data_IF_618936246881
#
_entry.id   IF_618936246881
#
_cell.length_a   1.000
_cell.length_b   1.000
_cell.length_c   1.000
_cell.angle_alpha   90.00
_cell.angle_beta   90.00
_cell.angle_gamma   90.00
#
_symmetry.space_group_name_H-M   'P 1'
#
loop_
_entity.id
_entity.type
_entity.pdbx_description
1 polymer ?
#
# COMPACT_ATOMS: atom_id res chain seq x y z
N UNK A 1 12.43 -72.11 -30.06
CA UNK A 1 12.32 -70.82 -30.54
C UNK A 1 11.24 -70.50 -29.02
N UNK A 2 11.62 -69.03 -28.86
CA UNK A 2 11.24 -67.89 -27.42
C UNK A 2 10.30 -67.44 -27.75
N UNK A 3 8.67 -68.03 -27.25
CA UNK A 3 7.64 -67.46 -27.10
C UNK A 3 7.72 -66.07 -25.95
N UNK A 4 7.96 -64.67 -26.56
CA UNK A 4 8.26 -63.24 -25.54
C UNK A 4 6.59 -63.18 -24.94
N UNK A 5 6.22 -63.49 -23.75
CA UNK A 5 4.61 -63.05 -23.57
C UNK A 5 4.40 -61.53 -23.49
N UNK A 6 4.08 -61.06 -24.16
CA UNK A 6 3.96 -59.58 -24.56
C UNK A 6 2.32 -59.32 -23.51
N UNK A 7 2.49 -59.43 -22.19
CA UNK A 7 1.85 -59.06 -21.10
C UNK A 7 1.25 -57.63 -21.73
N UNK A 8 -0.23 -57.43 -22.33
CA UNK A 8 -0.41 -56.07 -22.43
C UNK A 8 -0.94 -55.67 -20.86
N UNK A 9 -0.63 -54.27 -20.56
CA UNK A 9 -1.34 -53.73 -19.58
C UNK A 9 -3.01 -53.42 -19.67
N UNK A 10 -3.43 -53.68 -18.77
CA UNK A 10 -5.23 -53.81 -18.48
C UNK A 10 -5.53 -52.24 -18.55
N UNK A 11 -6.45 -52.10 -19.32
CA UNK A 11 -7.47 -51.01 -19.16
C UNK A 11 -7.93 -50.86 -17.41
N UNK A 12 -7.86 -52.12 -16.88
CA UNK A 12 -8.43 -51.92 -15.37
C UNK A 12 -6.80 -51.62 -14.90
N UNK A 13 -5.96 -51.88 -15.13
CA UNK A 13 -4.30 -51.07 -14.53
C UNK A 13 -4.74 -49.38 -14.87
N UNK A 14 -4.94 -49.06 -15.86
CA UNK A 14 -4.87 -47.77 -16.21
C UNK A 14 -5.99 -46.79 -15.70
N UNK A 15 -7.31 -47.54 -15.31
CA UNK A 15 -8.29 -47.04 -14.92
C UNK A 15 -7.93 -46.63 -13.57
N UNK A 16 -7.11 -47.52 -12.87
CA UNK A 16 -7.15 -47.26 -11.38
C UNK A 16 -6.06 -46.07 -11.51
N UNK A 17 -4.94 -46.02 -11.95
CA UNK A 17 -4.14 -44.57 -12.14
C UNK A 17 -4.66 -43.48 -12.38
N UNK A 18 -5.36 -43.49 -13.33
CA UNK A 18 -6.31 -42.33 -13.50
C UNK A 18 -6.99 -41.66 -12.59
N UNK A 19 -7.86 -42.30 -11.71
CA UNK A 19 -8.39 -42.06 -10.29
C UNK A 19 -7.76 -41.61 -9.42
N UNK A 20 -6.29 -42.46 -8.85
CA UNK A 20 -5.28 -41.75 -8.36
C UNK A 20 -4.56 -40.77 -8.61
N UNK A 21 -4.49 -40.15 -9.77
CA UNK A 21 -4.11 -39.22 -10.57
C UNK A 21 -5.15 -37.90 -9.95
N UNK A 22 -6.34 -37.99 -10.52
CA UNK A 22 -7.61 -37.38 -10.76
C UNK A 22 -7.59 -36.94 -8.97
N UNK A 23 -7.94 -37.64 -7.97
CA UNK A 23 -7.57 -37.22 -6.31
C UNK A 23 -6.73 -36.45 -5.98
N UNK A 24 -5.38 -36.53 -5.96
CA UNK A 24 -4.08 -35.79 -6.11
C UNK A 24 -4.10 -34.60 -6.72
N UNK A 25 -4.50 -34.69 -7.92
CA UNK A 25 -4.74 -33.57 -8.77
C UNK A 25 -5.72 -32.48 -7.95
N UNK A 26 -7.02 -32.97 -7.43
CA UNK A 26 -8.16 -31.99 -7.03
C UNK A 26 -7.71 -31.58 -5.64
N UNK A 27 -6.52 -32.63 -4.93
CA UNK A 27 -6.02 -32.10 -3.57
C UNK A 27 -4.97 -30.69 -3.90
N UNK A 28 -4.19 -31.12 -4.89
CA UNK A 28 -2.95 -29.92 -5.19
C UNK A 28 -3.80 -28.78 -5.83
N UNK A 29 -4.76 -28.46 -6.56
CA UNK A 29 -4.97 -27.42 -7.51
C UNK A 29 -5.35 -26.34 -6.55
N UNK A 30 -5.77 -25.97 -5.62
CA UNK A 30 -6.77 -25.29 -4.51
C UNK A 30 -5.06 -24.13 -3.82
N UNK A 31 -4.40 -25.38 -3.76
CA UNK A 31 -2.83 -25.00 -3.04
C UNK A 31 -1.78 -24.16 -4.06
N UNK A 32 -1.81 -24.65 -5.36
CA UNK A 32 -1.01 -23.91 -6.50
C UNK A 32 -1.94 -22.67 -6.97
N UNK A 33 -2.79 -22.89 -6.79
CA UNK A 33 -3.80 -21.03 -7.72
C UNK A 33 -3.44 -20.87 -6.03
N UNK A 34 -3.57 -20.58 -4.63
CA UNK A 34 -3.03 -19.80 -3.91
C UNK A 34 -1.61 -19.31 -3.83
N UNK A 35 -0.71 -20.22 -4.13
CA UNK A 35 0.61 -20.03 -4.34
C UNK A 35 1.31 -18.92 -5.51
N UNK A 36 0.11 -19.04 -6.90
CA UNK A 36 0.24 -18.39 -7.96
C UNK A 36 0.13 -16.87 -7.64
N UNK A 37 -1.13 -16.70 -6.83
CA UNK A 37 -1.69 -15.47 -6.26
C UNK A 37 -0.58 -14.71 -5.57
N UNK A 38 0.17 -15.29 -4.53
CA UNK A 38 0.86 -14.78 -3.72
C UNK A 38 2.50 -14.66 -4.25
N UNK A 39 2.86 -15.54 -5.56
CA UNK A 39 3.85 -15.02 -6.11
C UNK A 39 3.62 -13.68 -7.17
N UNK A 40 2.58 -13.46 -7.54
CA UNK A 40 1.89 -12.08 -8.33
C UNK A 40 2.56 -11.20 -7.30
N UNK A 41 1.81 -10.90 -6.24
CA UNK A 41 2.03 -10.06 -5.26
C UNK A 41 3.54 -10.26 -4.51
N UNK A 42 4.17 -10.63 -4.82
CA UNK A 42 5.50 -10.74 -4.44
C UNK A 42 6.76 -10.07 -5.29
N UNK A 43 6.11 -10.10 -6.57
CA UNK A 43 6.38 -9.93 -7.98
C UNK A 43 6.84 -8.74 -8.29
N UNK A 44 5.98 -7.72 -7.23
CA UNK A 44 5.93 -6.28 -7.35
C UNK A 44 6.76 -5.50 -6.13
N UNK A 45 6.64 -6.66 -4.99
CA UNK A 45 7.18 -5.82 -4.06
C UNK A 45 8.66 -5.27 -4.21
N UNK A 46 9.76 -5.34 -4.92
CA UNK A 46 10.82 -4.64 -4.88
C UNK A 46 10.43 -2.98 -5.98
N UNK A 47 9.42 -3.07 -6.63
CA UNK A 47 8.92 -1.64 -7.13
C UNK A 47 8.01 -1.13 -5.73
N UNK A 48 7.19 -1.89 -4.85
CA UNK A 48 7.03 -1.55 -3.70
C UNK A 48 7.47 -0.28 -2.96
N UNK A 49 9.19 -1.23 -2.65
CA UNK A 49 10.16 -0.57 -2.32
C UNK A 49 11.12 0.08 -2.67
N UNK A 50 11.20 0.27 -3.76
CA UNK A 50 11.63 1.51 -4.49
C UNK A 50 10.52 2.78 -4.41
N UNK A 51 9.61 2.74 -4.79
CA UNK A 51 8.63 3.85 -4.68
C UNK A 51 8.47 4.73 -3.12
N UNK A 52 9.25 3.71 -2.29
CA UNK A 52 8.67 3.54 -0.51
C UNK A 52 10.39 4.55 -0.29
N UNK A 53 11.77 4.12 -0.98
CA UNK A 53 12.61 4.85 -1.17
C UNK A 53 12.15 6.37 -1.83
N UNK A 54 12.33 6.07 -2.48
CA UNK A 54 12.31 7.06 -3.60
C UNK A 54 11.46 8.60 -2.49
N UNK A 55 10.31 8.33 -2.57
CA UNK A 55 9.04 9.12 -1.68
C UNK A 55 9.96 9.32 -0.01
N UNK A 56 11.12 8.52 0.89
CA UNK A 56 11.28 9.17 1.92
C UNK A 56 12.46 9.59 1.72
N UNK A 57 13.29 9.59 0.32
CA UNK A 57 14.25 10.77 -0.35
C UNK A 57 14.29 12.22 -0.27
N UNK A 58 12.81 12.08 -1.62
CA UNK A 58 12.28 13.25 -1.47
C UNK A 58 11.48 14.45 -0.41
N UNK A 59 10.82 13.56 0.52
CA UNK A 59 10.48 14.14 1.56
C UNK A 59 11.25 14.61 2.86
N UNK A 60 12.47 13.28 2.79
CA UNK A 60 14.00 14.49 3.45
C UNK A 60 14.18 15.54 2.62
N UNK A 61 14.64 15.76 1.48
CA UNK A 61 15.04 16.75 0.84
C UNK A 61 14.01 18.21 1.30
N UNK A 62 12.92 17.94 1.00
CA UNK A 62 11.68 18.87 1.43
C UNK A 62 12.32 19.42 2.86
N UNK A 63 12.91 18.56 3.87
CA UNK A 63 13.23 19.52 4.78
C UNK A 63 14.58 20.22 4.71
N UNK A 64 15.39 19.84 4.18
CA UNK A 64 16.47 20.94 3.58
C UNK A 64 15.60 22.52 2.96
N UNK A 65 14.49 22.40 2.21
CA UNK A 65 14.28 23.20 1.27
C UNK A 65 13.35 24.46 2.18
N UNK A 66 12.74 23.50 3.23
CA UNK A 66 11.42 24.30 3.85
C UNK A 66 12.05 24.59 5.44
N UNK A 67 11.93 26.25 5.07
CA UNK A 67 12.69 26.61 6.63
C UNK A 67 11.43 27.32 7.67
N UNK A 68 10.85 26.00 8.94
CA UNK A 68 10.03 26.56 9.43
C UNK A 68 8.70 26.26 8.96
N UNK A 69 8.32 24.99 8.57
CA UNK A 69 6.73 24.71 7.55
C UNK A 69 6.00 24.65 9.23
N UNK A 70 4.90 25.72 9.24
CA UNK A 70 4.08 25.51 10.16
C UNK A 70 3.00 24.51 10.63
N UNK A 71 3.09 24.87 11.99
CA UNK A 71 2.08 23.09 12.57
C UNK A 71 0.72 23.06 11.62
N UNK A 72 0.03 22.53 10.63
CA UNK A 72 -0.85 22.66 9.91
C UNK A 72 -0.71 22.72 8.52
N UNK A 73 0.58 22.62 8.35
CA UNK A 73 0.91 22.93 6.43
C UNK A 73 1.20 21.51 5.96
N UNK A 74 0.82 20.89 4.85
CA UNK A 74 1.63 20.01 4.29
C UNK A 74 2.63 20.46 3.65
N UNK A 75 4.02 19.16 3.73
CA UNK A 75 5.39 19.23 3.23
C UNK A 75 5.27 19.51 1.45
N UNK A 76 4.37 18.58 1.21
CA UNK A 76 4.03 18.94 -0.21
C UNK A 76 2.56 19.57 -0.10
N UNK A 77 2.45 20.39 -0.78
CA UNK A 77 1.27 21.19 -1.39
C UNK A 77 0.39 20.34 -2.77
N UNK A 78 -0.74 19.69 -2.55
CA UNK A 78 -1.63 18.99 -3.57
C UNK A 78 -2.84 19.98 -3.15
N UNK A 79 -3.89 19.02 -3.67
CA UNK A 79 -5.30 18.81 -3.79
C UNK A 79 -5.71 18.77 -2.23
N UNK A 80 -5.95 19.58 -1.23
CA UNK A 80 -6.38 19.25 -0.05
C UNK A 80 -7.67 18.46 -0.11
N UNK A 81 -7.82 17.18 0.84
CA UNK A 81 -9.17 16.85 1.31
C UNK A 81 -9.95 17.95 1.80
N UNK A 82 -10.63 18.50 1.89
CA UNK A 82 -11.57 19.77 2.30
C UNK A 82 -12.50 19.02 3.53
N UNK A 83 -12.48 17.73 3.92
CA UNK A 83 -13.43 17.22 4.64
C UNK A 83 -13.16 18.17 6.10
N UNK A 84 -13.96 18.62 6.52
CA UNK A 84 -14.02 19.44 7.60
C UNK A 84 -13.77 19.17 9.43
N UNK A 85 -13.28 17.94 9.05
CA UNK A 85 -12.46 16.91 10.05
C UNK A 85 -11.18 16.62 9.94
N UNK A 86 -10.45 16.23 9.00
CA UNK A 86 -9.16 15.85 8.48
C UNK A 86 -8.12 16.21 8.53
N UNK A 87 -6.75 15.55 8.28
CA UNK A 87 -5.55 16.01 8.67
C UNK A 87 -5.26 16.60 7.20
N UNK A 88 -6.19 17.16 6.46
CA UNK A 88 -5.83 17.77 5.13
C UNK A 88 -4.87 17.48 4.50
N UNK A 89 -5.50 15.66 4.17
CA UNK A 89 -4.84 14.83 3.38
C UNK A 89 -4.36 15.47 2.28
N UNK A 90 -3.13 14.81 0.90
CA UNK A 90 -3.13 15.80 -0.32
C UNK A 90 -2.91 14.58 -1.39
N UNK A 91 -3.87 15.26 -2.31
CA UNK A 91 -3.70 14.66 -3.88
C UNK A 91 -2.52 15.16 -4.11
N UNK A 92 -1.56 14.52 -4.29
CA UNK A 92 -0.33 14.87 -5.38
C UNK A 92 -0.31 14.61 -6.65
N UNK A 93 -0.91 13.88 -6.69
CA UNK A 93 -1.16 12.75 -8.12
C UNK A 93 -0.44 14.04 -9.75
N UNK A 94 -1.10 15.04 -9.02
CA UNK A 94 -0.90 16.03 -10.66
C UNK A 94 0.38 17.09 -10.56
N UNK A 95 1.31 16.76 -8.96
CA UNK A 95 2.31 17.59 -9.14
C UNK A 95 3.51 17.40 -9.45
N UNK A 96 4.58 18.25 -9.97
CA UNK A 96 5.78 17.57 -10.15
C UNK A 96 6.71 16.79 -9.26
N UNK A 97 6.17 17.05 -7.83
CA UNK A 97 6.72 15.92 -6.67
C UNK A 97 6.38 14.67 -6.91
N UNK A 98 5.24 14.35 -7.53
CA UNK A 98 4.35 12.89 -7.56
C UNK A 98 5.57 12.44 -9.04
N UNK A 99 5.68 13.16 -9.71
CA UNK A 99 6.05 12.87 -11.22
C UNK A 99 7.67 12.68 -10.37
N UNK A 100 8.43 13.43 -10.16
CA UNK A 100 9.54 13.40 -9.80
C UNK A 100 10.11 12.14 -9.08
N UNK A 101 9.10 12.17 -8.31
CA UNK A 101 9.34 10.79 -7.17
C UNK A 101 8.79 9.17 -8.04
N UNK A 102 8.10 8.93 -9.04
CA UNK A 102 8.11 7.94 -9.67
C UNK A 102 8.83 7.75 -10.51
N UNK A 103 9.74 8.59 -11.59
CA UNK A 103 10.80 8.84 -12.00
C UNK A 103 12.03 7.90 -11.36
N UNK A 104 12.04 8.85 -9.86
CA UNK A 104 13.16 8.19 -8.90
C UNK A 104 13.09 6.60 -8.68
N UNK A 105 11.58 6.26 -8.36
CA UNK A 105 12.00 4.92 -8.22
C UNK A 105 11.74 4.09 -9.17
N UNK A 106 12.15 4.61 -10.55
CA UNK A 106 12.33 3.64 -11.48
C UNK A 106 11.03 2.71 -12.21
N UNK A 107 9.98 3.36 -11.93
CA UNK A 107 8.90 2.61 -12.42
C UNK A 107 8.28 2.91 -13.59
N UNK A 108 7.56 1.74 -14.38
CA UNK A 108 6.99 2.34 -15.80
C UNK A 108 5.78 3.19 -16.06
N UNK A 109 5.71 3.51 -16.46
CA UNK A 109 4.97 4.58 -16.91
C UNK A 109 3.57 4.10 -16.98
N UNK A 110 2.54 5.14 -16.19
CA UNK A 110 1.15 4.42 -15.25
C UNK A 110 1.09 3.19 -14.37
N UNK A 111 2.32 3.58 -13.59
CA UNK A 111 2.44 2.37 -12.93
C UNK A 111 2.51 3.03 -11.47
N UNK A 112 2.63 3.06 -10.16
CA UNK A 112 1.63 1.94 -9.76
C UNK A 112 0.57 2.57 -9.96
N UNK A 113 -0.64 1.65 -10.05
CA UNK A 113 -2.17 1.84 -10.22
C UNK A 113 -2.35 2.72 -8.93
N UNK A 114 -1.77 2.41 -7.78
CA UNK A 114 -2.23 3.35 -6.62
C UNK A 114 -1.20 3.08 -5.49
N UNK A 115 -0.70 4.79 -5.51
CA UNK A 115 0.69 4.68 -4.21
C UNK A 115 0.40 5.66 -3.70
N UNK A 116 0.48 5.53 -2.15
CA UNK A 116 0.05 6.78 -1.25
C UNK A 116 0.93 6.59 -0.22
N UNK A 117 1.73 7.34 0.54
CA UNK A 117 2.17 7.30 1.61
C UNK A 117 1.35 8.53 2.83
N UNK A 118 1.93 8.02 3.90
CA UNK A 118 1.23 8.33 5.09
C UNK A 118 2.31 9.00 6.06
N UNK A 119 2.85 10.11 6.00
CA UNK A 119 4.03 10.95 6.25
C UNK A 119 3.33 11.44 7.75
N UNK A 120 4.64 11.97 8.55
CA UNK A 120 4.25 12.67 10.07
C UNK A 120 3.31 13.80 9.87
N UNK A 121 2.30 14.27 10.09
CA UNK A 121 1.53 15.31 9.84
C UNK A 121 2.20 16.43 11.14
N UNK A 122 1.98 18.03 10.51
CA UNK A 122 1.93 19.03 11.69
C UNK A 122 0.50 18.88 11.61
N UNK A 123 0.01 19.05 12.72
CA UNK A 123 -1.18 20.26 13.91
C UNK A 123 -2.40 19.02 14.23
N UNK A 124 -2.61 19.76 15.61
CA UNK A 124 -3.83 21.00 15.58
C UNK A 124 -3.25 22.10 16.61
N UNK A 125 -3.81 23.52 16.28
CA UNK A 125 -3.62 24.71 16.65
C UNK A 125 -2.12 24.86 17.99
N UNK A 126 -1.78 25.80 18.03
CA UNK A 126 -0.71 26.43 18.58
C UNK A 126 0.46 24.93 19.74
N UNK A 127 1.06 24.37 18.64
CA UNK A 127 1.96 23.29 18.63
C UNK A 127 1.03 22.48 19.61
N UNK A 128 0.09 22.01 20.35
CA UNK A 128 -0.59 21.28 20.83
C UNK A 128 -0.44 19.78 20.61
N UNK A 129 0.44 19.51 20.38
CA UNK A 129 0.23 17.41 21.24
C UNK A 129 -1.36 16.88 21.14
N UNK A 130 -1.43 16.62 20.35
CA UNK A 130 -2.96 15.67 20.61
C UNK A 130 -2.21 14.09 21.17
N UNK A 131 -2.87 13.53 22.51
CA UNK A 131 -2.79 12.30 22.46
C UNK A 131 -1.05 11.77 23.27
N UNK A 132 -0.44 13.10 23.30
CA UNK A 132 0.76 13.30 24.32
C UNK A 132 1.81 13.02 23.53
N UNK A 133 1.85 13.15 22.24
CA UNK A 133 3.23 13.16 21.40
C UNK A 133 3.48 14.44 20.41
N UNK A 134 4.87 14.99 21.20
CA UNK A 134 5.36 16.23 20.17
C UNK A 134 6.24 15.89 19.05
N UNK A 135 5.59 16.30 18.07
CA UNK A 135 5.61 16.12 16.88
C UNK A 135 6.81 16.69 16.83
N UNK A 136 8.44 16.45 16.32
CA UNK A 136 9.16 16.90 16.28
C UNK A 136 9.62 17.51 14.07
N UNK A 137 10.67 18.44 13.99
CA UNK A 137 10.52 18.87 12.97
C UNK A 137 10.74 17.42 11.77
N UNK A 138 11.49 16.42 12.17
CA UNK A 138 11.99 15.53 11.86
C UNK A 138 11.21 14.54 11.18
N UNK A 139 9.87 14.56 12.39
CA UNK A 139 8.00 13.49 12.04
C UNK A 139 8.00 14.13 10.78
N UNK A 140 7.81 15.24 10.33
CA UNK A 140 7.21 15.80 9.33
C UNK A 140 7.44 15.13 8.21
N UNK A 141 8.75 14.73 8.10
CA UNK A 141 9.46 14.29 6.72
C UNK A 141 9.84 12.96 6.63
N UNK A 142 9.11 12.29 7.86
CA UNK A 142 9.39 10.47 7.61
C UNK A 142 8.11 9.93 7.02
N UNK A 143 8.20 9.02 6.99
CA UNK A 143 6.66 8.16 6.18
C UNK A 143 7.09 6.89 7.12
N UNK A 144 5.70 6.84 8.05
CA UNK A 144 5.25 5.98 8.82
C UNK A 144 3.97 4.81 7.93
N UNK A 145 3.62 5.26 7.06
CA UNK A 145 2.71 3.90 6.06
C UNK A 145 3.04 4.19 4.78
N UNK A 146 2.63 2.76 3.91
CA UNK A 146 2.22 3.66 2.51
C UNK A 146 1.14 2.44 2.09
N UNK A 147 0.89 2.77 1.07
CA UNK A 147 0.06 1.24 0.38
C UNK A 147 0.44 1.73 -1.19
N UNK A 148 0.75 0.63 -1.51
CA UNK A 148 1.16 0.22 -3.07
C UNK A 148 0.15 -1.03 -3.31
N UNK A 149 -0.01 -0.24 -4.93
CA UNK A 149 -0.80 -1.38 -5.79
C UNK A 149 -0.08 -1.35 -6.95
N UNK A 150 0.18 -2.51 -7.39
CA UNK A 150 0.95 -2.20 -8.88
C UNK A 150 -0.32 -2.05 -9.95
N UNK A 151 -1.36 -3.08 -10.36
CA UNK A 151 -2.59 -3.38 -11.00
C UNK A 151 -3.57 -3.34 -10.59
N UNK A 152 -4.87 -2.64 -11.12
CA UNK A 152 -6.05 -2.84 -10.25
C UNK A 152 -6.51 -4.08 -9.80
N UNK A 153 -5.66 -5.46 -10.74
CA UNK A 153 -6.43 -6.48 -9.77
C UNK A 153 -5.01 -7.41 -9.12
N UNK A 154 -3.76 -6.14 -8.88
CA UNK A 154 -2.79 -6.85 -7.94
C UNK A 154 -3.60 -6.42 -6.43
N UNK A 155 -2.69 -7.40 -5.67
CA UNK A 155 -3.13 -6.93 -3.83
C UNK A 155 -2.29 -6.36 -3.70
N UNK A 156 -2.51 -5.35 -2.58
CA UNK A 156 -2.32 -4.34 -2.20
C UNK A 156 -1.05 -4.48 -1.07
N UNK A 157 -0.11 -3.93 -1.04
CA UNK A 157 0.92 -3.80 0.06
C UNK A 157 0.63 -2.62 0.52
N UNK A 158 1.00 -3.65 1.79
CA UNK A 158 1.34 -2.01 3.17
C UNK A 158 2.28 -2.05 3.26
N UNK A 159 2.88 -0.83 3.92
CA UNK A 159 3.90 -0.81 4.38
C UNK A 159 3.69 -0.13 5.97
N UNK A 160 4.16 -0.53 7.00
CA UNK A 160 4.30 0.00 8.39
C UNK A 160 5.29 -1.06 10.20
N UNK A 161 5.23 0.06 10.48
CA UNK A 161 6.11 -0.29 11.17
C UNK A 161 7.78 -1.24 10.57
N UNK A 162 8.33 -0.54 9.94
CA UNK A 162 9.78 -1.00 8.91
C UNK A 162 8.81 -2.24 8.31
N UNK A 163 7.79 -3.21 8.39
CA UNK A 163 7.62 -3.94 7.26
C UNK A 163 6.81 -4.21 6.26
N UNK A 164 6.66 -4.60 5.35
CA UNK A 164 5.59 -4.95 4.30
C UNK A 164 4.51 -6.48 4.22
N UNK A 165 3.48 -6.00 4.34
CA UNK A 165 2.38 -6.62 4.68
C UNK A 165 1.31 -6.75 3.48
N UNK A 166 1.38 -7.54 3.00
CA UNK A 166 -0.31 -7.71 2.24
C UNK A 166 -2.18 -7.36 3.16
N UNK A 167 -2.01 -7.42 4.32
CA UNK A 167 -2.91 -7.31 4.95
C UNK A 167 -2.79 -5.89 5.66
N UNK A 168 -4.13 -5.28 5.24
CA UNK A 168 -4.15 -3.89 5.43
C UNK A 168 -3.91 -3.57 7.34
N UNK A 169 -3.14 -2.76 7.86
CA UNK A 169 -2.52 -3.00 9.15
C UNK A 169 -3.73 -1.57 10.08
N UNK A 170 -4.85 -0.87 9.15
CA UNK A 170 -5.83 -0.51 9.48
C UNK A 170 -7.02 -1.47 9.67
N UNK A 171 -6.89 -2.27 9.38
CA UNK A 171 -8.08 -3.65 9.63
C UNK A 171 -7.44 -4.92 10.52
N UNK A 172 -7.38 -4.66 11.82
CA UNK A 172 -6.84 -5.67 12.21
C UNK A 172 -8.05 -6.27 13.89
N UNK A 173 -8.73 -6.99 13.61
CA UNK A 173 -9.96 -7.88 14.36
C UNK A 173 -10.04 -7.27 15.65
N UNK A 174 -8.58 -7.02 16.20
CA UNK A 174 -8.73 -7.10 17.81
C UNK A 174 -8.18 -5.76 18.46
N UNK A 175 -7.23 -4.90 17.69
CA UNK A 175 -6.39 -3.88 18.26
C UNK A 175 -5.83 -3.11 16.40
N UNK A 176 -6.77 -1.80 16.37
CA UNK A 176 -6.37 -1.00 14.92
C UNK A 176 -5.20 -0.72 15.36
N UNK A 177 -4.30 -0.44 14.11
CA UNK A 177 -3.06 0.25 14.01
C UNK A 177 -3.16 1.59 14.34
N UNK A 178 -4.47 2.56 14.05
CA UNK A 178 -4.81 3.80 13.68
C UNK A 178 -5.94 3.98 13.69
N UNK A 179 -6.40 5.25 14.58
CA UNK A 179 -7.95 5.86 14.54
C UNK A 179 -8.33 6.43 13.18
N UNK A 180 -9.56 7.04 13.38
CA UNK A 180 -10.38 7.85 12.75
C UNK A 180 -9.36 8.92 12.04
N UNK A 181 -8.33 9.67 12.93
CA UNK A 181 -7.78 11.10 12.90
C UNK A 181 -5.89 10.40 12.40
N UNK A 182 -6.24 9.21 11.55
CA UNK A 182 -5.18 9.02 11.46
C UNK A 182 -3.87 8.82 12.35
N UNK A 183 -4.11 8.59 13.91
CA UNK A 183 -2.82 8.69 14.77
C UNK A 183 -2.78 7.39 14.76
N UNK A 184 -1.28 6.98 14.97
CA UNK A 184 -0.58 5.54 15.55
C UNK A 184 -0.97 5.05 16.79
N UNK A 185 -1.72 3.96 17.16
CA UNK A 185 -2.18 3.44 18.22
C UNK A 185 -1.19 2.46 18.84
N UNK A 186 -0.14 2.07 18.55
CA UNK A 186 0.61 0.32 18.96
C UNK A 186 2.12 1.26 18.66
N UNK A 187 3.34 0.06 18.92
CA UNK A 187 4.57 0.47 18.65
C UNK A 187 5.16 1.91 19.78
N UNK A 188 6.21 1.70 18.76
CA UNK A 188 7.31 2.82 19.53
C UNK A 188 6.86 4.06 18.95
N UNK A 189 5.97 4.57 17.57
CA UNK A 189 5.50 5.73 16.60
C UNK A 189 4.13 5.77 17.78
N UNK A 190 3.87 5.50 18.84
CA UNK A 190 2.19 5.56 19.43
C UNK A 190 2.22 7.10 19.42
N UNK A 191 1.38 7.73 19.23
CA UNK A 191 0.97 9.09 19.37
C UNK A 191 1.16 10.10 18.18
N UNK A 192 1.74 9.62 17.21
CA UNK A 192 2.23 10.25 16.02
C UNK A 192 0.85 10.26 15.15
N UNK A 193 0.71 11.65 14.25
CA UNK A 193 -0.57 11.56 13.26
C UNK A 193 0.59 11.70 12.52
N UNK A 194 -0.66 11.32 11.04
CA UNK A 194 0.29 10.69 9.71
C UNK A 194 -0.71 11.93 9.34
N UNK A 195 -0.56 12.36 8.14
CA UNK A 195 -1.16 13.20 7.01
C UNK A 195 -0.45 11.99 5.35
N UNK A 196 -2.14 12.16 4.48
CA UNK A 196 -1.45 11.32 3.39
C UNK A 196 -0.87 11.87 2.40
N UNK A 197 -0.39 11.73 1.49
CA UNK A 197 0.15 11.96 0.02
C UNK A 197 -0.05 11.22 -0.65
N UNK A 198 -1.50 11.00 -1.68
CA UNK A 198 -1.61 10.94 -2.52
C UNK A 198 -0.93 10.85 -3.74
N UNK A 199 -0.11 9.81 -4.53
CA UNK A 199 1.22 9.80 -5.31
C UNK A 199 0.73 9.27 -6.68
N UNK A 200 0.07 8.41 -6.85
CA UNK A 200 -0.39 7.97 -7.88
C UNK A 200 -2.16 6.86 -7.90
N UNK A 201 -3.13 7.50 -8.68
CA UNK A 201 -4.12 6.80 -8.69
C UNK A 201 -4.89 6.80 -9.75
N UNK A 202 -4.61 5.39 -10.69
CA UNK A 202 -5.51 4.77 -11.69
C UNK A 202 -6.96 4.36 -11.68
N UNK A 203 -7.67 4.57 -10.54
CA UNK A 203 -8.84 4.14 -10.66
C UNK A 203 -9.84 5.26 -10.95
N UNK A 204 -10.94 4.54 -11.83
CA UNK A 204 -11.43 5.33 -12.49
C UNK A 204 -12.59 6.16 -11.81
N UNK A 205 -12.97 4.93 -10.88
CA UNK A 205 -14.23 5.37 -9.62
C UNK A 205 -13.64 6.60 -8.54
N UNK A 206 -12.66 6.45 -8.63
CA UNK A 206 -12.20 7.87 -7.66
C UNK A 206 -11.03 8.96 -8.63
N UNK A 207 -11.48 9.34 -9.60
CA UNK A 207 -10.55 10.35 -10.39
C UNK A 207 -11.07 12.05 -9.98
N UNK A 208 -10.50 12.78 -9.66
CA UNK A 208 -10.56 14.13 -9.18
C UNK A 208 -10.93 15.13 -10.21
N UNK A 209 -12.55 15.32 -10.43
CA UNK A 209 -12.60 16.23 -11.29
C UNK A 209 -12.23 17.99 -10.93
N UNK A 210 -11.70 18.10 -11.66
CA UNK A 210 -10.85 19.84 -11.28
C UNK A 210 -10.12 19.91 -9.99
N UNK A 211 -9.40 18.81 -10.01
CA UNK A 211 -7.77 18.63 -8.61
C UNK A 211 -8.27 18.65 -7.62
N UNK A 212 -9.23 17.52 -7.54
CA UNK A 212 -9.17 17.08 -5.78
C UNK A 212 -10.03 15.63 -5.84
N UNK A 213 -9.69 14.49 -4.87
CA UNK A 213 -10.47 13.96 -4.77
C UNK A 213 -11.36 14.09 -3.27
N UNK A 214 -12.41 15.15 -3.68
CA UNK A 214 -13.15 16.34 -2.35
C UNK A 214 -14.10 15.25 -1.52
N UNK A 215 -14.36 14.16 -1.81
CA UNK A 215 -15.12 13.20 -1.29
C UNK A 215 -14.63 12.09 -0.86
N UNK A 216 -14.41 12.02 1.06
CA UNK A 216 -14.64 11.12 1.89
C UNK A 216 -14.95 9.82 1.32
N UNK A 217 -15.46 9.17 0.57
CA UNK A 217 -15.45 7.96 0.11
C UNK A 217 -13.90 7.31 -0.51
N UNK A 218 -13.35 8.10 -1.28
CA UNK A 218 -11.77 7.40 -1.96
C UNK A 218 -11.28 7.04 -0.29
N UNK A 219 -11.16 8.10 0.62
CA UNK A 219 -10.39 7.88 1.62
C UNK A 219 -11.28 6.76 2.42
N UNK A 220 -12.36 6.58 2.84
CA UNK A 220 -12.92 5.62 3.29
C UNK A 220 -12.87 4.10 2.72
N UNK A 221 -12.66 4.28 1.60
CA UNK A 221 -12.68 3.39 0.52
C UNK A 221 -11.18 2.50 1.14
N UNK A 222 -10.37 3.63 1.03
CA UNK A 222 -8.88 2.96 0.90
C UNK A 222 -8.47 2.36 2.61
N UNK A 223 -9.56 3.04 3.77
CA UNK A 223 -8.86 2.33 4.99
C UNK A 223 -9.76 1.31 4.95
N UNK A 224 -10.91 0.93 4.11
CA UNK A 224 -11.90 -0.57 4.26
C UNK A 224 -11.04 -1.31 3.33
N UNK A 225 -10.22 -1.32 2.68
CA UNK A 225 -9.54 -2.48 1.77
C UNK A 225 -8.85 -3.67 2.65
N UNK A 226 -9.52 -4.69 2.46
CA UNK A 226 -8.68 -5.62 3.22
C UNK A 226 -7.98 -6.65 2.82
#
# INVERSE_FOLDING_TARGET
MKKTSDKGFTLVELLVVLIILAILAALIAPALIGYIDEAKAKKYLPNARACLEAAQSMFSQQYGLNDNLPAGDPVVGGAMDQSTSGNKDQDITNTKFAQDLLTLAGVPAGSPYLFMVGVGSASDTNGTVRNGHTVTEQDKYTIYYAVYIETASSKAWYYYNGEWTTTNPRYNNTNFAFNSNNVILSGKDKGVMIQYYLISNHNPSYQGVGNTIRSASFWNWLKAMK
#
